data_IF_196522241788
#
_entry.id   IF_196522241788
#
_cell.length_a   1.000
_cell.length_b   1.000
_cell.length_c   1.000
_cell.angle_alpha   90.00
_cell.angle_beta   90.00
_cell.angle_gamma   90.00
#
_symmetry.space_group_name_H-M   'P 1'
#
loop_
_entity.id
_entity.type
_entity.pdbx_description
1 polymer ?
#
# COMPACT_ATOMS: atom_id res chain seq x y z
N UNK A 1 7.20 -20.03 -0.87
CA UNK A 1 6.39 -19.39 0.16
C UNK A 1 6.95 -18.52 0.75
N UNK A 2 6.05 -17.14 1.65
CA UNK A 2 7.23 -16.42 2.74
C UNK A 2 6.81 -16.90 3.49
N UNK A 3 7.87 -16.99 4.43
CA UNK A 3 7.43 -17.12 5.84
C UNK A 3 7.41 -16.52 6.87
N UNK A 4 6.62 -16.88 8.06
CA UNK A 4 6.13 -15.49 8.79
C UNK A 4 6.72 -14.41 9.22
N UNK A 5 8.33 -14.61 9.19
CA UNK A 5 9.36 -13.34 9.30
C UNK A 5 9.23 -12.32 7.91
N UNK A 6 9.30 -12.68 7.07
CA UNK A 6 9.22 -12.37 6.17
C UNK A 6 7.61 -11.78 5.88
N UNK A 7 6.67 -12.36 6.44
CA UNK A 7 5.19 -11.56 6.25
C UNK A 7 5.06 -10.09 7.35
N UNK A 8 5.78 -10.79 8.44
CA UNK A 8 6.16 -9.73 9.65
C UNK A 8 6.97 -8.44 8.72
N UNK A 9 8.03 -8.63 8.74
CA UNK A 9 8.68 -7.70 8.08
C UNK A 9 8.28 -6.52 7.19
N UNK A 10 7.80 -7.56 5.84
CA UNK A 10 6.67 -7.16 4.65
C UNK A 10 5.61 -6.23 5.04
N UNK A 11 5.08 -6.74 6.04
CA UNK A 11 4.04 -6.37 6.65
C UNK A 11 4.21 -4.24 7.18
N UNK A 12 5.42 -4.87 8.39
CA UNK A 12 6.20 -3.47 9.04
C UNK A 12 6.59 -2.29 7.87
N UNK A 13 7.10 -2.61 6.86
CA UNK A 13 7.40 -1.92 5.65
C UNK A 13 6.32 -1.62 4.96
N UNK A 14 5.26 -1.87 4.62
CA UNK A 14 4.08 -1.84 3.99
C UNK A 14 3.24 -0.60 4.79
N UNK A 15 3.31 -1.03 6.13
CA UNK A 15 2.71 -0.01 6.86
C UNK A 15 3.10 1.54 6.74
N UNK A 16 4.72 1.13 7.28
CA UNK A 16 5.55 2.42 6.81
C UNK A 16 5.45 3.03 5.32
N UNK A 17 5.59 2.34 4.72
CA UNK A 17 5.25 2.85 3.50
C UNK A 17 3.83 3.79 2.86
N UNK A 18 2.64 2.98 3.55
CA UNK A 18 1.47 3.52 3.47
C UNK A 18 1.76 4.89 4.10
N UNK A 19 2.10 4.82 5.15
CA UNK A 19 1.76 6.28 6.49
C UNK A 19 2.67 7.04 5.67
N UNK A 20 4.12 6.78 4.96
CA UNK A 20 4.51 8.04 4.09
C UNK A 20 3.98 8.42 2.67
N UNK A 21 3.08 7.76 1.89
CA UNK A 21 2.73 7.85 1.24
C UNK A 21 1.38 8.64 1.49
N UNK A 22 0.60 8.41 2.48
CA UNK A 22 -0.54 8.96 2.48
C UNK A 22 -0.76 10.24 3.62
N UNK A 23 0.09 10.44 4.38
CA UNK A 23 0.48 11.02 5.67
C UNK A 23 1.48 11.91 5.84
N UNK A 24 2.45 11.73 4.84
CA UNK A 24 3.70 12.23 5.10
C UNK A 24 3.47 13.27 4.42
N UNK A 25 3.92 14.86 4.70
CA UNK A 25 3.80 16.13 4.17
C UNK A 25 5.34 15.83 3.27
N UNK A 26 6.26 15.10 3.09
CA UNK A 26 7.24 15.24 1.83
C UNK A 26 6.61 14.74 0.42
N UNK A 27 5.30 14.02 0.34
CA UNK A 27 4.57 14.26 -0.44
C UNK A 27 3.29 15.06 -0.93
N UNK A 28 3.62 16.09 0.28
CA UNK A 28 2.28 16.84 -0.06
C UNK A 28 2.30 17.78 -1.85
N UNK A 29 3.62 18.46 -2.04
CA UNK A 29 3.57 18.84 -3.09
C UNK A 29 3.11 17.96 -4.09
N UNK A 30 3.72 16.47 -4.29
CA UNK A 30 2.62 15.24 -5.23
C UNK A 30 1.46 15.72 -5.31
N UNK A 31 0.90 15.28 -4.00
CA UNK A 31 -0.89 15.27 -3.46
C UNK A 31 -1.66 16.14 -3.98
N UNK A 32 -0.93 17.94 -4.12
CA UNK A 32 -1.45 19.08 -4.54
C UNK A 32 -1.45 19.10 -6.00
N UNK A 33 -0.45 18.77 -6.97
CA UNK A 33 -0.50 18.63 -8.14
C UNK A 33 -1.72 17.56 -8.74
N UNK A 34 -1.84 16.56 -7.76
CA UNK A 34 -2.91 15.84 -8.18
C UNK A 34 -4.09 16.01 -7.96
N UNK A 35 -4.26 16.19 -6.94
CA UNK A 35 -5.62 17.48 -6.51
C UNK A 35 -5.88 18.40 -7.37
N UNK A 36 -5.12 19.41 -8.29
CA UNK A 36 -5.42 20.15 -8.73
C UNK A 36 -5.67 19.75 -10.26
N UNK A 37 -5.27 18.60 -10.62
CA UNK A 37 -5.22 17.55 -12.36
C UNK A 37 -6.46 17.08 -11.73
N UNK A 38 -7.25 16.85 -10.93
CA UNK A 38 -8.63 16.57 -11.11
C UNK A 38 -9.26 17.66 -10.92
N UNK A 39 -9.18 18.64 -10.46
CA UNK A 39 -10.42 19.95 -10.36
C UNK A 39 -10.26 20.70 -11.52
N UNK A 40 -9.13 20.30 -11.93
CA UNK A 40 -8.94 21.02 -14.10
C UNK A 40 -10.45 19.96 -14.78
N UNK A 41 -10.65 18.68 -14.30
CA UNK A 41 -11.72 18.15 -14.50
C UNK A 41 -12.88 17.26 -13.41
N UNK A 42 -13.85 18.11 -13.22
CA UNK A 42 -14.10 17.86 -11.41
C UNK A 42 -14.95 16.96 -12.37
N UNK A 43 -16.30 16.43 -13.20
CA UNK A 43 -16.61 15.86 -13.88
C UNK A 43 -16.30 14.52 -14.27
N UNK A 44 -15.23 14.04 -14.25
CA UNK A 44 -14.44 13.19 -14.96
C UNK A 44 -14.26 12.06 -13.63
N UNK A 45 -15.32 11.25 -14.08
CA UNK A 45 -15.37 10.06 -13.23
C UNK A 45 -14.33 8.83 -13.05
N UNK A 46 -13.23 8.69 -13.69
CA UNK A 46 -12.09 8.83 -14.37
C UNK A 46 -11.08 9.28 -12.87
N UNK A 47 -10.71 10.60 -12.82
CA UNK A 47 -10.38 11.10 -12.03
C UNK A 47 -10.28 11.35 -10.74
N UNK A 48 -11.92 10.64 -10.57
CA UNK A 48 -12.58 10.43 -9.15
C UNK A 48 -11.70 9.31 -8.74
N UNK A 49 -11.95 8.26 -9.39
CA UNK A 49 -11.55 6.65 -9.04
C UNK A 49 -10.19 7.04 -9.17
N UNK A 50 -9.15 7.32 -9.36
CA UNK A 50 -8.08 7.45 -9.57
C UNK A 50 -7.31 8.40 -7.99
N UNK A 51 -8.17 9.27 -7.63
CA UNK A 51 -7.74 10.08 -6.70
C UNK A 51 -7.97 9.28 -5.28
N UNK A 52 -9.72 9.01 -5.57
CA UNK A 52 -10.51 7.96 -4.54
C UNK A 52 -9.05 6.57 -3.85
N UNK A 53 -8.00 6.12 -5.02
CA UNK A 53 -7.30 4.74 -5.25
C UNK A 53 -6.23 5.15 -4.01
N UNK A 54 -5.75 6.38 -4.57
CA UNK A 54 -4.41 6.80 -3.71
C UNK A 54 -4.72 7.45 -2.54
N UNK A 55 -5.69 7.86 -2.26
CA UNK A 55 -6.36 8.73 -1.05
C UNK A 55 -6.39 7.66 0.40
N UNK A 56 -7.08 6.59 0.06
CA UNK A 56 -7.61 5.68 0.53
C UNK A 56 -5.82 4.62 1.20
N UNK A 57 -5.96 5.08 2.58
CA UNK A 57 -4.79 4.09 3.04
C UNK A 57 -5.22 2.37 2.90
N UNK A 58 -5.89 1.93 2.65
CA UNK A 58 -6.41 0.23 2.21
C UNK A 58 -6.35 0.56 1.16
N UNK A 59 -6.59 1.52 0.23
CA UNK A 59 -6.40 1.03 -1.53
C UNK A 59 -5.36 1.07 -1.85
N UNK A 60 -4.31 2.62 -1.34
CA UNK A 60 -3.34 2.34 -1.58
C UNK A 60 -2.44 1.75 -1.03
N UNK A 61 -2.43 1.04 0.60
CA UNK A 61 -1.75 -0.08 1.45
C UNK A 61 -1.68 -1.26 0.23
N UNK A 62 -2.93 -1.39 -0.03
CA UNK A 62 -2.84 -2.54 -1.25
C UNK A 62 -1.90 -2.87 -2.53
N UNK A 63 -1.82 -1.58 -2.82
CA UNK A 63 -1.11 -1.70 -4.32
C UNK A 63 0.39 -1.73 -3.47
N UNK A 64 0.64 -1.31 -2.23
CA UNK A 64 2.07 -0.61 -1.78
C UNK A 64 2.27 -1.97 -0.82
N UNK A 65 1.31 -3.31 -0.55
CA UNK A 65 1.99 -4.72 -0.13
C UNK A 65 2.49 -5.74 -1.55
N UNK A 66 1.57 -5.12 -2.60
CA UNK A 66 1.81 -5.99 -3.81
C UNK A 66 3.22 -5.78 -4.25
N UNK A 67 3.59 -4.49 -4.75
CA UNK A 67 5.13 -3.45 -4.70
C UNK A 67 5.84 -4.39 -4.14
N UNK A 68 5.83 -4.20 -2.99
CA UNK A 68 6.83 -4.49 -1.73
C UNK A 68 7.22 -5.95 -1.81
N UNK A 69 5.99 -6.95 -2.34
CA UNK A 69 6.39 -8.48 -1.76
C UNK A 69 6.81 -8.52 -3.55
N UNK A 70 6.40 -8.24 -4.94
CA UNK A 70 6.74 -8.49 -5.85
C UNK A 70 8.21 -7.96 -6.13
N UNK A 71 8.51 -6.88 -5.13
CA UNK A 71 10.15 -6.58 -5.21
C UNK A 71 10.96 -7.59 -4.53
N UNK A 72 10.66 -7.72 -2.98
CA UNK A 72 10.57 -8.60 -2.42
C UNK A 72 11.36 -10.13 -3.29
N UNK A 73 10.41 -10.46 -3.69
CA UNK A 73 10.75 -12.03 -4.39
C UNK A 73 11.35 -11.88 -5.54
N UNK A 74 11.47 -11.22 -6.29
CA UNK A 74 12.52 -10.56 -7.50
C UNK A 74 13.48 -10.70 -6.99
N UNK A 75 14.01 -9.26 -6.17
CA UNK A 75 15.30 -9.37 -5.56
C UNK A 75 16.03 -10.42 -5.14
N UNK A 76 14.85 -11.50 -4.31
CA UNK A 76 15.76 -13.04 -3.80
C UNK A 76 15.78 -13.77 -4.44
N UNK A 77 15.26 -13.59 -5.92
CA UNK A 77 15.40 -14.84 -7.48
C UNK A 77 13.88 -15.89 -7.11
N UNK A 78 13.40 -15.69 -5.80
CA UNK A 78 12.10 -16.63 -5.28
C UNK A 78 10.35 -16.11 -6.02
N UNK A 79 10.57 -15.03 -7.53
CA UNK A 79 9.14 -15.14 -8.02
C UNK A 79 8.52 -16.13 -8.79
N UNK A 80 9.78 -17.37 -9.43
CA UNK A 80 8.91 -18.48 -10.26
C UNK A 80 9.29 -19.58 -9.26
N UNK A 81 9.22 -20.04 -7.82
CA UNK A 81 9.11 -20.57 -7.23
C UNK A 81 7.77 -20.68 -6.62
N UNK A 82 6.73 -20.41 -6.95
CA UNK A 82 5.27 -20.70 -6.93
C UNK A 82 4.31 -20.36 -7.79
N UNK A 83 3.14 -20.63 -8.06
CA UNK A 83 1.89 -20.13 -9.16
C UNK A 83 2.01 -19.09 -8.26
N UNK A 84 1.13 -17.68 -9.77
CA UNK A 84 0.63 -16.97 -9.72
C UNK A 84 -0.34 -16.77 -8.26
N UNK A 85 -0.88 -17.37 -8.31
CA UNK A 85 -2.07 -17.51 -7.20
C UNK A 85 -1.94 -18.08 -6.11
N UNK A 86 -0.71 -18.55 -5.66
CA UNK A 86 -0.37 -17.94 -4.21
C UNK A 86 0.47 -16.97 -4.07
N UNK A 87 1.48 -16.21 -5.15
CA UNK A 87 1.63 -15.12 -4.73
C UNK A 87 0.30 -13.83 -4.33
N UNK A 88 -0.77 -14.22 -5.34
CA UNK A 88 -2.14 -13.37 -4.89
C UNK A 88 -2.76 -13.91 -3.04
N UNK A 89 -2.17 -14.88 -2.89
CA UNK A 89 -2.83 -14.85 -1.27
C UNK A 89 -1.58 -14.27 -0.69
N UNK A 90 -0.34 -14.59 -0.89
CA UNK A 90 0.79 -13.81 -0.02
C UNK A 90 0.56 -12.51 -0.20
N UNK A 91 -0.03 -11.63 -0.91
CA UNK A 91 -0.10 -10.35 -1.56
C UNK A 91 -1.20 -9.94 -0.38
N UNK A 92 -2.51 -10.68 -0.15
CA UNK A 92 -3.20 -10.50 0.47
C UNK A 92 -2.49 -10.75 2.37
N UNK A 93 -2.11 -11.40 2.12
CA UNK A 93 -1.81 -11.58 3.61
C UNK A 93 -0.43 -10.78 3.84
N UNK A 94 0.39 -10.32 2.95
CA UNK A 94 0.85 -8.88 3.19
C UNK A 94 0.33 -8.05 3.73
N UNK A 95 -0.90 -7.61 2.75
CA UNK A 95 -1.78 -6.57 2.65
C UNK A 95 -2.55 -6.02 4.15
N UNK A 96 -3.31 -7.70 4.60
CA UNK A 96 -4.08 -7.77 6.10
C UNK A 96 -3.23 -7.45 6.73
N UNK A 97 -1.86 -8.04 7.13
CA UNK A 97 -1.12 -7.60 8.42
C UNK A 97 -0.68 -6.24 8.50
N UNK A 98 -0.66 -5.47 7.06
CA UNK A 98 -0.22 -3.87 7.48
C UNK A 98 -1.62 -3.28 7.61
N UNK A 99 -3.04 -3.65 6.81
CA UNK A 99 -3.97 -2.86 7.52
C UNK A 99 -4.09 -2.98 9.32
N UNK A 100 -4.11 -4.05 9.58
CA UNK A 100 -4.07 -4.54 10.91
C UNK A 100 -3.10 -3.82 11.91
N UNK A 101 -1.56 -3.09 11.13
CA UNK A 101 -1.01 -2.17 12.37
C UNK A 101 -2.11 -0.78 11.80
N UNK A 102 -1.84 -0.89 11.18
CA UNK A 102 -2.75 1.06 10.99
C UNK A 102 -4.12 1.30 11.84
N UNK A 103 -4.89 -0.21 11.64
CA UNK A 103 -6.34 0.14 12.72
C UNK A 103 -6.01 0.30 14.01
N UNK A 104 -4.71 -0.25 13.80
CA UNK A 104 -4.21 -0.42 15.88
C UNK A 104 -3.77 0.68 16.42
N UNK A 105 -2.49 1.58 15.08
CA UNK A 105 -2.23 2.55 14.81
C UNK A 105 -3.58 3.69 14.95
N UNK A 106 -4.59 3.70 15.00
CA UNK A 106 -5.63 4.65 14.45
C UNK A 106 -6.65 4.38 15.84
N UNK A 107 -6.15 3.39 16.61
CA UNK A 107 -7.02 2.93 18.21
C UNK A 107 -6.70 3.68 19.29
N UNK A 108 -5.40 4.25 18.98
CA UNK A 108 -4.44 4.96 20.38
C UNK A 108 -5.19 6.18 20.08
N UNK A 109 -5.45 6.64 21.70
CA UNK A 109 -5.44 7.91 21.96
C UNK A 109 -4.42 8.73 21.55
N UNK A 110 -4.34 9.66 20.98
CA UNK A 110 -2.79 10.79 21.08
C UNK A 110 -2.40 10.87 22.52
N UNK A 111 -1.03 9.98 22.60
CA UNK A 111 0.04 10.00 23.49
C UNK A 111 0.58 11.36 24.02
#
# INVERSE_FOLDING_TARGET
>A
MISPAELALLAFAGYRATQLAVHDVILDPVRDRVHHWRDDAPDSRARVAVITLISCVYCLGWWIAGGLLATYLLATGRFDDAPLLVHGIEWGAVAGAAVLLNRWDDTRPDA
#
